data_IF_560273272968
#
_entry.id   IF_560273272968
#
_cell.length_a   1.000
_cell.length_b   1.000
_cell.length_c   1.000
_cell.angle_alpha   90.00
_cell.angle_beta   90.00
_cell.angle_gamma   90.00
#
_symmetry.space_group_name_H-M   'P 1'
#
loop_
_entity.id
_entity.type
_entity.pdbx_description
1 polymer ?
#
# COMPACT_ATOMS: atom_id res chain seq x y z
N UNK A 1 2.04 -0.60 -20.35
CA UNK A 1 2.13 -1.29 -19.57
C UNK A 1 1.45 -1.77 -18.45
N UNK A 2 0.20 -1.09 -17.96
CA UNK A 2 -0.64 -1.36 -16.92
C UNK A 2 -1.82 -2.41 -17.50
N UNK A 3 -2.41 -2.14 -18.39
CA UNK A 3 -2.88 -3.45 -19.02
C UNK A 3 -2.57 -4.74 -19.15
N UNK A 4 -1.37 -4.45 -19.77
CA UNK A 4 -0.16 -5.92 -20.07
C UNK A 4 0.36 -6.36 -18.39
N UNK A 5 0.25 -5.96 -17.42
CA UNK A 5 0.87 -6.19 -16.10
C UNK A 5 -0.42 -6.79 -15.39
N UNK A 6 -1.59 -7.26 -16.01
CA UNK A 6 -3.38 -7.30 -15.66
C UNK A 6 -3.89 -8.12 -16.57
N UNK A 7 -2.89 -8.89 -17.92
CA UNK A 7 -3.17 -9.43 -18.43
C UNK A 7 -3.75 -11.06 -18.28
N UNK A 8 -3.38 -11.43 -17.00
CA UNK A 8 -3.93 -12.73 -16.39
C UNK A 8 -5.28 -12.77 -15.79
N UNK A 9 -5.52 -11.99 -15.92
CA UNK A 9 -6.68 -11.46 -15.02
C UNK A 9 -8.29 -11.70 -16.30
N UNK A 10 -9.27 -12.09 -16.13
CA UNK A 10 -10.24 -11.64 -16.92
C UNK A 10 -11.38 -11.81 -16.38
N UNK A 11 -12.31 -10.93 -17.30
CA UNK A 11 -14.17 -10.52 -17.12
C UNK A 11 -14.71 -11.31 -17.45
N UNK A 12 -16.06 -12.14 -17.34
CA UNK A 12 -16.77 -12.69 -16.94
C UNK A 12 -17.19 -12.59 -18.91
N UNK A 13 -16.72 -11.90 -19.86
CA UNK A 13 -16.74 -12.40 -21.43
C UNK A 13 -15.54 -12.87 -21.66
N UNK A 14 -14.71 -12.50 -20.92
CA UNK A 14 -13.05 -13.43 -21.37
C UNK A 14 -12.21 -12.08 -21.75
N UNK A 15 -12.70 -10.77 -21.35
CA UNK A 15 -11.22 -9.71 -21.88
C UNK A 15 -10.41 -9.71 -20.60
N UNK A 16 -9.03 -9.32 -21.09
CA UNK A 16 -8.52 -9.38 -20.31
C UNK A 16 -7.86 -7.94 -19.67
N UNK A 17 -6.95 -7.76 -18.92
CA UNK A 17 -6.19 -6.38 -18.37
C UNK A 17 -7.07 -5.13 -17.46
N UNK A 18 -6.47 -4.25 -17.76
CA UNK A 18 -7.13 -3.01 -16.56
C UNK A 18 -8.69 -3.23 -16.40
N UNK A 19 -9.32 -2.83 -15.74
CA UNK A 19 -10.48 -2.35 -15.07
C UNK A 19 -11.32 -1.27 -16.07
N UNK A 20 -11.76 -1.10 -17.00
CA UNK A 20 -12.50 -0.04 -17.63
C UNK A 20 -12.76 1.27 -16.43
N UNK A 21 -12.19 2.61 -17.11
CA UNK A 21 -12.78 3.75 -16.09
C UNK A 21 -14.36 3.55 -15.69
N UNK A 22 -15.19 3.17 -16.73
CA UNK A 22 -16.74 3.21 -16.05
C UNK A 22 -16.97 1.64 -14.97
N UNK A 23 -16.32 0.91 -14.68
CA UNK A 23 -16.62 0.03 -13.87
C UNK A 23 -16.12 0.32 -13.32
N UNK A 24 -15.00 0.95 -12.13
CA UNK A 24 -14.21 1.60 -11.21
C UNK A 24 -15.00 2.49 -10.76
N UNK A 25 -15.13 3.41 -11.53
CA UNK A 25 -16.26 4.55 -11.12
C UNK A 25 -17.46 3.98 -10.38
N UNK A 26 -17.88 3.44 -10.89
CA UNK A 26 -19.37 2.62 -10.60
C UNK A 26 -19.35 1.35 -9.85
N UNK A 27 -18.48 0.71 -9.47
CA UNK A 27 -18.02 -0.17 -8.33
C UNK A 27 -17.62 0.73 -7.23
N UNK A 28 -16.42 2.12 -7.23
CA UNK A 28 -16.36 2.83 -5.86
C UNK A 28 -17.23 3.69 -5.49
N UNK A 29 -18.29 3.64 -6.31
CA UNK A 29 -19.13 4.88 -6.28
C UNK A 29 -20.41 4.10 -5.49
N UNK A 30 -20.26 2.73 -5.55
CA UNK A 30 -21.11 1.39 -4.60
C UNK A 30 -20.36 1.31 -3.62
N UNK A 31 -19.27 1.22 -3.59
CA UNK A 31 -18.36 1.22 -2.01
C UNK A 31 -19.41 2.35 -1.09
N UNK A 32 -18.99 3.44 -1.94
CA UNK A 32 -19.13 4.89 -0.97
C UNK A 32 -20.65 5.02 -0.41
N UNK A 33 -21.67 4.54 -1.72
CA UNK A 33 -22.96 4.09 -0.58
C UNK A 33 -22.82 3.73 -0.52
N UNK A 34 -22.65 2.21 0.43
CA UNK A 34 -22.59 1.57 1.30
C UNK A 34 -22.16 1.83 2.65
N UNK A 35 -21.10 2.37 2.06
CA UNK A 35 -20.57 2.97 3.89
C UNK A 35 -21.36 4.99 3.94
N UNK A 36 -22.42 5.38 3.08
CA UNK A 36 -23.12 6.36 3.32
C UNK A 36 -24.00 6.13 4.25
N UNK A 37 -24.76 4.88 3.64
CA UNK A 37 -25.91 4.43 4.67
C UNK A 37 -25.87 4.27 5.93
N UNK A 38 -24.46 4.19 6.34
CA UNK A 38 -24.02 3.95 7.54
C UNK A 38 -24.27 5.48 8.63
N UNK A 39 -24.53 6.31 7.89
CA UNK A 39 -24.68 7.26 8.49
C UNK A 39 -26.11 7.59 9.03
N UNK A 40 -27.36 6.64 8.73
CA UNK A 40 -28.43 6.37 9.97
C UNK A 40 -28.05 6.33 10.68
N UNK A 41 -26.97 5.07 11.39
CA UNK A 41 -26.78 4.66 12.68
C UNK A 41 -25.91 5.23 13.61
N UNK A 42 -25.25 6.66 12.78
CA UNK A 42 -25.17 7.82 13.73
C UNK A 42 -25.33 7.57 15.43
N UNK A 43 -25.05 7.81 16.41
CA UNK A 43 -25.88 7.74 17.49
C UNK A 43 -25.90 9.91 17.92
N UNK A 44 -27.07 9.55 18.56
CA UNK A 44 -27.21 10.71 19.34
C UNK A 44 -26.56 11.91 20.02
N UNK A 45 -25.82 12.75 19.24
CA UNK A 45 -24.95 13.41 19.69
C UNK A 45 -24.99 13.88 21.10
N UNK A 46 -26.40 14.05 21.74
CA UNK A 46 -26.28 14.40 23.46
C UNK A 46 -25.98 13.00 24.34
N UNK A 47 -26.35 12.13 23.49
CA UNK A 47 -26.08 10.75 24.06
C UNK A 47 -24.68 10.45 24.21
N UNK A 48 -23.87 10.69 23.50
CA UNK A 48 -22.56 9.97 23.24
C UNK A 48 -21.27 11.34 24.52
N UNK A 49 -22.18 12.91 24.20
CA UNK A 49 -22.24 13.56 25.34
C UNK A 49 -21.90 13.70 26.76
N UNK A 50 -23.58 12.90 26.84
CA UNK A 50 -23.80 12.46 28.15
C UNK A 50 -23.07 11.41 28.94
N UNK A 51 -22.73 10.31 28.03
CA UNK A 51 -22.16 8.76 28.71
C UNK A 51 -20.67 8.96 28.30
N UNK A 52 -19.92 10.12 27.48
CA UNK A 52 -18.27 9.98 27.14
C UNK A 52 -18.20 11.36 28.58
N UNK A 53 -19.22 12.49 28.57
CA UNK A 53 -18.68 13.34 29.82
C UNK A 53 -17.12 13.91 30.14
N UNK A 54 -16.80 13.73 28.42
CA UNK A 54 -15.49 14.39 28.68
C UNK A 54 -14.90 16.35 28.74
N UNK A 55 -14.50 16.39 29.73
CA UNK A 55 -14.12 17.49 30.36
C UNK A 55 -12.67 17.93 30.04
N UNK A 56 -12.00 16.94 29.26
CA UNK A 56 -10.70 17.13 29.25
C UNK A 56 -9.96 17.80 28.31
N UNK A 57 -9.82 18.97 28.38
CA UNK A 57 -8.68 19.87 27.47
C UNK A 57 -8.30 19.34 26.72
N UNK A 58 -8.16 18.97 25.50
CA UNK A 58 -6.72 18.84 24.48
C UNK A 58 -5.86 19.97 24.34
N UNK A 59 -4.83 19.51 24.77
CA UNK A 59 -3.33 20.33 24.53
C UNK A 59 -3.45 21.28 22.98
N UNK A 60 -3.74 20.62 22.47
CA UNK A 60 -3.77 20.32 20.95
C UNK A 60 -4.91 21.66 20.25
N UNK A 61 -6.00 21.29 20.70
CA UNK A 61 -7.15 22.10 20.39
C UNK A 61 -7.62 23.11 21.32
N UNK A 62 -7.11 22.92 22.62
CA UNK A 62 -7.11 24.18 23.39
C UNK A 62 -8.96 23.72 23.94
N UNK A 63 -9.46 22.49 23.54
CA UNK A 63 -11.04 22.61 23.54
C UNK A 63 -11.55 21.06 24.24
N UNK A 64 -12.22 20.91 24.80
CA UNK A 64 -12.88 19.31 25.74
C UNK A 64 -13.74 18.94 24.58
N UNK A 65 -13.61 17.66 24.34
CA UNK A 65 -14.28 17.12 22.97
C UNK A 65 -16.27 16.96 23.16
N UNK A 66 -16.83 17.41 22.44
CA UNK A 66 -18.36 17.28 23.11
C UNK A 66 -19.07 16.98 21.15
N UNK A 67 -19.48 15.93 20.92
CA UNK A 67 -20.10 15.25 19.55
C UNK A 67 -20.98 16.40 18.66
N UNK A 68 -21.39 16.83 19.62
CA UNK A 68 -22.40 17.93 18.83
C UNK A 68 -21.38 18.98 18.36
N UNK A 69 -20.71 19.78 18.99
CA UNK A 69 -19.87 20.72 18.48
C UNK A 69 -18.51 19.74 17.08
N UNK A 70 -18.04 18.45 17.72
CA UNK A 70 -17.39 18.32 16.80
C UNK A 70 -18.07 17.96 15.20
N UNK A 71 -19.05 17.62 15.38
CA UNK A 71 -20.42 17.58 14.00
C UNK A 71 -20.73 19.02 13.96
N UNK A 72 -20.41 19.64 14.52
CA UNK A 72 -20.49 21.07 13.69
C UNK A 72 -19.14 21.79 13.00
N UNK A 73 -18.32 21.41 13.69
CA UNK A 73 -17.16 21.99 12.91
C UNK A 73 -16.57 21.14 11.79
N UNK A 74 -16.62 19.79 12.15
CA UNK A 74 -15.79 18.95 11.82
C UNK A 74 -16.52 17.75 10.99
N UNK A 75 -18.38 17.91 10.93
CA UNK A 75 -18.78 16.58 10.10
C UNK A 75 -19.39 17.33 8.51
N UNK A 76 -19.15 15.98 8.06
CA UNK A 76 -19.54 16.33 6.77
C UNK A 76 -21.34 15.93 6.86
N UNK A 77 -21.95 17.24 5.99
CA UNK A 77 -22.83 17.49 6.30
C UNK A 77 -23.51 17.71 7.32
N UNK A 78 -22.63 17.87 9.13
CA UNK A 78 -23.36 17.95 10.15
C UNK A 78 -22.89 16.31 10.84
N UNK A 79 -22.10 15.93 10.13
CA UNK A 79 -22.13 14.02 10.71
C UNK A 79 -20.60 13.70 10.68
N UNK A 80 -20.09 12.49 11.58
CA UNK A 80 -19.14 12.20 11.39
C UNK A 80 -18.91 10.88 10.54
N UNK A 81 -20.54 9.96 10.85
CA UNK A 81 -20.54 8.73 10.10
C UNK A 81 -20.99 8.49 8.75
N UNK A 82 -20.79 7.98 7.85
CA UNK A 82 -21.22 7.59 6.87
C UNK A 82 -20.45 7.68 5.90
N UNK A 83 -18.99 8.84 6.19
CA UNK A 83 -18.15 9.06 5.34
C UNK A 83 -16.99 8.92 5.28
N UNK A 84 -16.13 9.17 4.03
CA UNK A 84 -14.57 8.41 3.73
C UNK A 84 -14.12 9.36 3.52
N UNK A 85 -13.05 10.13 3.87
CA UNK A 85 -12.25 11.16 3.67
C UNK A 85 -10.60 10.19 3.31
N UNK A 86 -10.54 10.42 1.93
CA UNK A 86 -9.02 10.59 1.20
C UNK A 86 -7.74 10.88 2.06
N UNK A 87 -6.91 10.55 2.14
CA UNK A 87 -6.00 11.29 2.15
C UNK A 87 -4.71 11.27 0.34
N UNK A 88 -4.55 11.93 -0.06
CA UNK A 88 -3.74 11.65 -0.70
C UNK A 88 -2.35 12.58 -1.34
N UNK A 89 -1.14 11.80 -1.18
CA UNK A 89 0.21 12.49 -1.25
C UNK A 89 0.46 12.55 -2.96
N UNK A 90 0.26 13.78 -3.09
CA UNK A 90 0.93 13.74 -5.00
C UNK A 90 1.97 13.25 -5.28
N UNK A 91 3.47 12.90 -4.05
CA UNK A 91 4.58 12.94 -4.39
C UNK A 91 4.81 10.99 -4.00
N UNK A 92 3.55 10.61 -3.62
CA UNK A 92 3.85 9.00 -3.56
C UNK A 92 4.17 8.74 -5.28
N UNK A 93 5.33 8.02 -5.15
CA UNK A 93 6.60 6.77 -6.04
C UNK A 93 5.67 5.84 -6.24
N UNK A 94 5.41 5.29 -4.56
CA UNK A 94 4.92 3.78 -4.79
C UNK A 94 3.19 3.55 -4.74
N UNK A 95 2.63 4.54 -5.06
CA UNK A 95 1.32 4.34 -5.59
C UNK A 95 1.17 4.95 -6.56
N UNK A 96 2.25 5.28 -7.45
CA UNK A 96 1.87 6.25 -8.83
C UNK A 96 2.50 5.04 -9.55
N UNK A 97 2.96 4.47 -9.36
CA UNK A 97 3.86 2.81 -10.48
C UNK A 97 2.62 2.50 -11.38
N UNK A 98 2.86 2.56 -12.60
CA UNK A 98 1.88 2.58 -13.68
C UNK A 98 0.83 1.36 -13.88
N UNK A 99 1.55 0.46 -12.92
CA UNK A 99 0.70 -0.90 -12.94
C UNK A 99 -0.36 -0.15 -11.82
N UNK A 100 -0.52 0.73 -11.20
CA UNK A 100 -1.23 0.49 -9.73
C UNK A 100 -1.74 2.12 -10.05
N UNK A 101 -1.22 3.74 -9.84
CA UNK A 101 -2.22 4.58 -10.56
C UNK A 101 -2.93 4.47 -9.14
N UNK A 102 -2.96 4.77 -7.90
CA UNK A 102 -4.00 4.55 -6.98
C UNK A 102 -4.33 6.06 -6.47
N UNK A 103 -5.33 5.55 -5.65
CA UNK A 103 -6.34 7.17 -5.25
C UNK A 103 -5.24 8.17 -4.27
N UNK A 104 -4.55 7.69 -3.54
CA UNK A 104 -3.62 7.83 -2.54
C UNK A 104 -2.62 8.24 -3.18
N UNK A 105 -1.92 8.55 -4.26
CA UNK A 105 -1.19 9.15 -4.85
C UNK A 105 -2.09 10.43 -5.61
N UNK A 106 -3.03 9.86 -6.63
CA UNK A 106 -3.42 10.56 -7.39
C UNK A 106 -4.47 11.69 -7.03
N UNK A 107 -5.12 11.43 -5.82
CA UNK A 107 -6.64 11.59 -5.62
C UNK A 107 -7.55 11.42 -6.66
N UNK A 108 -8.35 12.48 -6.32
CA UNK A 108 -9.61 12.11 -7.33
C UNK A 108 -10.16 13.84 -7.95
N UNK A 109 -10.54 13.92 -9.57
CA UNK A 109 -10.55 14.84 -9.64
C UNK A 109 -11.55 15.55 -9.65
N UNK A 110 -12.46 16.69 -9.85
CA UNK A 110 -13.96 17.08 -9.47
C UNK A 110 -14.49 16.65 -10.52
N UNK A 111 -14.11 16.02 -12.12
CA UNK A 111 -14.62 15.52 -12.97
C UNK A 111 -15.07 13.87 -12.99
N UNK A 112 -13.84 13.29 -12.20
CA UNK A 112 -13.81 12.30 -11.61
C UNK A 112 -15.22 11.76 -10.35
N UNK A 113 -14.98 12.71 -9.14
CA UNK A 113 -16.03 13.04 -8.32
C UNK A 113 -17.42 13.02 -8.64
N UNK A 114 -17.88 13.89 -9.80
CA UNK A 114 -19.46 14.03 -10.66
C UNK A 114 -19.36 12.80 -10.89
N UNK A 115 -18.67 12.24 -11.54
CA UNK A 115 -18.88 10.34 -12.27
C UNK A 115 -18.62 9.53 -11.37
N UNK A 116 -18.46 9.88 -10.08
CA UNK A 116 -18.18 8.28 -9.38
C UNK A 116 -20.23 8.88 -8.63
N UNK A 117 -20.65 9.74 -8.38
CA UNK A 117 -22.01 10.06 -8.40
C UNK A 117 -22.82 10.14 -6.49
N UNK A 118 -21.80 10.21 -6.00
CA UNK A 118 -21.68 10.11 -4.55
C UNK A 118 -21.61 11.04 -3.30
N UNK A 119 -22.13 12.38 -4.00
CA UNK A 119 -21.98 14.02 -3.01
C UNK A 119 -22.05 13.55 -1.52
N UNK A 120 -21.59 14.16 -1.36
CA UNK A 120 -21.56 14.51 0.51
C UNK A 120 -20.84 13.11 0.98
N UNK A 121 -20.33 12.41 0.49
CA UNK A 121 -19.73 11.29 1.29
C UNK A 121 -18.32 10.94 1.52
N UNK A 122 -17.74 11.75 0.33
CA UNK A 122 -16.32 11.19 -0.14
C UNK A 122 -15.63 12.64 -0.07
N UNK A 123 -14.75 13.14 1.03
CA UNK A 123 -13.86 14.42 0.84
C UNK A 123 -12.07 13.97 0.57
N UNK A 124 -11.28 14.97 0.18
CA UNK A 124 -10.12 14.63 0.59
C UNK A 124 -9.17 15.42 1.03
N UNK A 125 -8.18 14.82 1.51
CA UNK A 125 -6.79 15.77 2.34
C UNK A 125 -5.46 15.89 1.38
N UNK A 126 -5.12 16.92 0.85
CA UNK A 126 -3.76 16.38 0.33
C UNK A 126 -2.64 16.95 1.11
N UNK A 127 -1.53 16.15 1.27
CA UNK A 127 -0.38 16.01 1.93
C UNK A 127 0.61 16.19 1.11
N UNK A 128 1.30 17.48 0.92
CA UNK A 128 2.24 18.10 0.09
C UNK A 128 3.37 19.36 0.45
N UNK A 129 4.05 19.53 0.43
CA UNK A 129 5.25 20.19 0.89
C UNK A 129 4.63 21.51 0.18
N UNK A 130 4.70 22.78 1.17
CA UNK A 130 4.09 24.23 0.47
C UNK A 130 2.81 23.90 0.66
N UNK A 131 1.73 22.77 1.01
CA UNK A 131 0.50 22.86 1.34
C UNK A 131 0.01 22.66 2.62
N UNK A 132 -0.75 23.46 3.61
CA UNK A 132 -0.89 23.00 4.70
C UNK A 132 -2.34 22.08 4.91
N UNK A 133 -2.39 20.75 5.41
CA UNK A 133 -3.16 20.13 5.60
C UNK A 133 -4.66 20.95 6.39
N UNK A 134 -5.56 20.97 5.82
CA UNK A 134 -6.62 21.18 7.04
C UNK A 134 -7.18 22.23 6.54
N UNK A 135 -6.82 22.56 4.88
CA UNK A 135 -7.73 24.16 4.09
C UNK A 135 -8.58 23.40 3.16
N UNK A 136 -9.32 23.94 2.64
CA UNK A 136 -10.34 24.30 1.54
C UNK A 136 -9.82 24.54 0.53
N UNK A 137 -8.73 23.89 -0.65
CA UNK A 137 -8.45 24.40 -1.67
C UNK A 137 -7.85 23.63 -2.64
N UNK A 138 -7.83 23.80 -4.14
CA UNK A 138 -7.53 23.28 -4.86
C UNK A 138 -6.10 22.62 -5.13
N UNK A 139 -5.38 21.61 -5.52
CA UNK A 139 -4.02 21.18 -5.29
C UNK A 139 -3.61 21.13 -6.70
N UNK A 140 -3.26 21.43 -7.32
CA UNK A 140 -2.46 21.78 -8.92
C UNK A 140 -1.12 21.11 -9.33
N UNK A 141 -1.23 19.70 -9.45
CA UNK A 141 -0.13 18.64 -9.62
C UNK A 141 1.13 19.30 -9.98
N UNK A 142 1.32 19.95 -10.79
CA UNK A 142 2.23 20.91 -11.71
C UNK A 142 2.66 21.89 -11.26
N UNK A 143 1.52 22.95 -10.69
CA UNK A 143 2.08 24.20 -10.34
C UNK A 143 2.09 24.01 -8.84
N UNK A 144 1.69 23.44 -8.03
CA UNK A 144 1.78 23.29 -6.55
C UNK A 144 2.66 22.31 -6.03
N UNK A 145 3.44 22.07 -7.30
CA UNK A 145 4.65 21.15 -6.61
C UNK A 145 5.53 22.02 -5.84
N UNK A 146 6.44 21.37 -4.64
CA UNK A 146 7.73 22.27 -4.48
C UNK A 146 8.64 22.44 -4.61
N UNK A 147 8.96 22.03 -6.50
CA UNK A 147 10.00 22.27 -7.41
C UNK A 147 9.50 23.17 -8.15
N UNK A 148 8.37 23.61 -8.42
CA UNK A 148 8.03 24.88 -8.96
C UNK A 148 8.35 25.97 -8.87
N UNK A 149 9.15 26.18 -10.47
CA UNK A 149 9.76 27.43 -10.66
C UNK A 149 10.80 28.22 -9.71
N UNK A 150 11.41 26.60 -9.09
CA UNK A 150 12.86 26.86 -8.90
C UNK A 150 14.05 26.17 -10.09
N UNK A 151 15.15 26.98 -9.03
CA UNK A 151 16.65 26.81 -10.26
C UNK A 151 17.48 25.39 -9.62
N UNK A 152 17.66 25.12 -10.15
CA UNK A 152 18.82 23.77 -10.19
C UNK A 152 17.88 22.58 -9.94
N UNK A 153 16.36 22.22 -10.14
CA UNK A 153 16.13 21.05 -9.53
C UNK A 153 16.06 20.14 -10.94
N UNK A 154 16.02 18.98 -10.73
CA UNK A 154 15.70 17.28 -11.34
C UNK A 154 14.49 17.73 -12.48
N UNK A 155 14.51 17.81 -13.53
CA UNK A 155 13.23 17.42 -14.68
C UNK A 155 12.32 16.51 -14.33
N UNK A 156 11.58 17.20 -14.51
CA UNK A 156 10.34 16.49 -14.47
C UNK A 156 9.13 16.20 -12.83
N UNK A 157 8.33 15.74 -12.63
CA UNK A 157 7.37 15.87 -11.86
C UNK A 157 7.94 14.78 -10.53
N UNK A 158 8.90 13.98 -10.83
CA UNK A 158 9.45 13.14 -9.66
C UNK A 158 10.57 13.63 -9.25
N UNK A 159 10.83 13.28 -7.91
CA UNK A 159 11.84 13.73 -7.04
C UNK A 159 11.77 12.60 -5.94
N UNK A 160 12.74 11.75 -5.83
CA UNK A 160 13.88 10.96 -6.94
C UNK A 160 12.65 10.61 -8.62
N UNK A 161 14.13 11.34 -9.58
CA UNK A 161 13.69 10.68 -10.81
C UNK A 161 12.77 9.54 -11.12
N UNK A 162 11.84 9.38 -11.08
CA UNK A 162 11.70 8.09 -11.58
C UNK A 162 12.00 7.23 -12.52
N UNK A 163 12.09 5.48 -11.75
CA UNK A 163 13.62 5.08 -12.78
C UNK A 163 12.82 4.53 -14.01
N UNK A 164 13.63 3.96 -15.15
CA UNK A 164 13.74 3.28 -16.15
C UNK A 164 12.68 1.81 -15.74
N UNK A 165 11.96 1.53 -16.32
CA UNK A 165 11.19 0.20 -16.53
C UNK A 165 12.57 -0.80 -17.29
N UNK A 166 12.94 -1.48 -16.43
CA UNK A 166 13.80 -2.56 -16.43
C UNK A 166 13.45 -3.79 -16.86
N UNK A 167 13.86 -4.45 -18.26
CA UNK A 167 14.02 -5.98 -17.69
C UNK A 167 15.51 -6.67 -16.50
N UNK A 168 14.21 -7.85 -16.11
CA UNK A 168 14.73 -8.21 -14.80
C UNK A 168 14.89 -9.53 -14.96
N UNK A 169 15.76 -10.44 -15.96
CA UNK A 169 15.78 -11.89 -16.54
C UNK A 169 15.76 -12.90 -15.46
N UNK A 170 16.59 -12.04 -14.32
CA UNK A 170 16.31 -13.30 -12.78
C UNK A 170 15.31 -13.44 -12.26
N UNK A 171 14.23 -12.20 -12.22
CA UNK A 171 12.66 -11.53 -12.03
C UNK A 171 11.79 -12.88 -13.09
N UNK A 172 11.93 -12.71 -14.18
CA UNK A 172 11.61 -13.43 -15.05
C UNK A 172 11.48 -14.58 -14.63
N UNK A 173 12.87 -15.29 -14.91
CA UNK A 173 13.14 -16.80 -14.76
C UNK A 173 12.20 -17.25 -13.30
N UNK A 174 12.49 -16.48 -12.15
CA UNK A 174 12.34 -16.84 -10.93
C UNK A 174 10.45 -16.77 -11.03
N UNK A 175 9.91 -15.92 -11.85
CA UNK A 175 8.17 -15.91 -12.16
C UNK A 175 7.87 -17.25 -12.53
N UNK A 176 8.64 -17.90 -13.37
CA UNK A 176 7.90 -18.72 -14.13
C UNK A 176 7.85 -20.47 -12.94
N UNK A 177 6.85 -20.78 -13.07
CA UNK A 177 6.53 -22.09 -12.44
C UNK A 177 6.85 -23.69 -13.53
N UNK A 178 7.25 -23.39 -15.02
CA UNK A 178 7.63 -24.32 -15.50
C UNK A 178 8.79 -23.94 -16.37
N UNK A 179 9.76 -25.40 -16.35
CA UNK A 179 10.92 -25.54 -17.34
C UNK A 179 10.66 -24.43 -18.12
N UNK A 180 9.45 -25.40 -19.18
CA UNK A 180 9.36 -24.56 -20.60
C UNK A 180 9.50 -23.30 -20.46
N UNK A 181 8.68 -22.72 -19.32
CA UNK A 181 8.30 -21.03 -19.05
C UNK A 181 9.11 -20.53 -18.70
N UNK A 182 10.71 -21.15 -18.01
CA UNK A 182 12.06 -20.55 -18.14
C UNK A 182 12.68 -20.72 -19.44
N UNK A 183 12.63 -21.66 -20.34
CA UNK A 183 13.41 -21.33 -21.21
C UNK A 183 12.87 -20.48 -22.21
N UNK A 184 11.65 -20.45 -22.43
CA UNK A 184 11.16 -19.22 -23.27
C UNK A 184 11.23 -17.99 -23.08
N UNK A 185 11.70 -17.49 -21.60
CA UNK A 185 12.25 -16.57 -21.05
C UNK A 185 13.53 -16.65 -21.43
N UNK A 186 14.25 -17.13 -20.90
CA UNK A 186 15.86 -17.32 -21.60
C UNK A 186 16.07 -17.01 -23.41
N UNK A 187 14.81 -17.53 -24.08
CA UNK A 187 14.97 -16.95 -25.50
C UNK A 187 14.39 -15.73 -25.96
N UNK A 188 13.62 -15.46 -25.03
CA UNK A 188 12.95 -13.67 -25.45
C UNK A 188 13.79 -12.68 -24.39
N UNK A 189 14.19 -13.20 -23.74
CA UNK A 189 15.82 -12.11 -23.15
C UNK A 189 16.44 -11.56 -23.58
N UNK A 190 17.51 -11.83 -24.89
CA UNK A 190 18.26 -10.94 -25.46
C UNK A 190 17.34 -9.37 -25.83
N UNK A 191 15.80 -9.84 -26.86
CA UNK A 191 15.17 -9.04 -27.29
C UNK A 191 14.75 -7.63 -25.90
N UNK A 192 14.24 -8.48 -24.82
CA UNK A 192 13.60 -7.64 -23.71
C UNK A 192 14.36 -6.96 -23.08
N UNK A 193 16.12 -7.02 -23.11
CA UNK A 193 17.10 -6.29 -22.47
C UNK A 193 17.70 -5.22 -23.78
N UNK A 194 17.49 -5.38 -25.29
CA UNK A 194 17.64 -3.99 -26.41
C UNK A 194 16.71 -3.45 -26.20
N UNK A 195 15.51 -4.01 -25.91
CA UNK A 195 13.72 -3.07 -25.87
C UNK A 195 14.06 -2.23 -24.68
N UNK A 196 14.24 -2.70 -23.37
CA UNK A 196 14.29 -1.66 -22.63
C UNK A 196 15.71 -0.60 -22.25
N UNK A 197 16.72 -1.09 -22.77
CA UNK A 197 17.88 -0.87 -22.75
C UNK A 197 17.41 0.74 -24.43
N UNK A 198 16.99 0.29 -25.28
CA UNK A 198 16.41 1.73 -25.88
C UNK A 198 15.33 2.69 -25.22
N UNK A 199 14.48 1.65 -24.29
CA UNK A 199 13.39 2.83 -24.08
C UNK A 199 13.79 3.44 -22.72
N UNK A 200 14.87 3.08 -21.93
CA UNK A 200 15.74 3.50 -20.55
C UNK A 200 16.17 4.95 -21.19
N UNK A 201 17.06 4.43 -22.78
CA UNK A 201 17.89 5.65 -23.34
C UNK A 201 16.99 6.69 -23.73
N UNK A 202 15.61 6.31 -24.24
CA UNK A 202 15.25 7.68 -25.05
C UNK A 202 13.92 7.63 -23.37
N UNK A 203 14.43 7.76 -22.43
CA UNK A 203 13.45 8.31 -21.41
C UNK A 203 11.40 7.40 -21.54
N UNK A 204 11.65 6.96 -22.08
CA UNK A 204 10.52 5.99 -22.03
C UNK A 204 10.61 4.96 -21.05
N UNK A 205 8.91 4.61 -21.08
CA UNK A 205 8.48 3.83 -20.29
C UNK A 205 8.84 3.47 -18.66
N UNK A 206 8.85 4.99 -18.15
CA UNK A 206 8.78 4.91 -16.59
C UNK A 206 8.64 3.79 -15.72
N UNK A 207 8.98 3.96 -14.52
CA UNK A 207 7.99 3.11 -13.26
C UNK A 207 6.89 3.89 -12.71
N UNK A 208 6.97 5.32 -12.90
CA UNK A 208 6.16 6.24 -12.29
C UNK A 208 5.38 6.91 -13.59
N UNK A 209 4.10 6.74 -13.25
CA UNK A 209 3.20 7.10 -14.40
C UNK A 209 3.12 8.92 -13.77
N UNK A 210 3.45 9.77 -14.71
CA UNK A 210 3.66 11.56 -14.60
C UNK A 210 1.84 11.48 -14.11
N UNK A 211 2.02 12.32 -13.49
CA UNK A 211 0.10 13.39 -13.35
C UNK A 211 -0.23 13.79 -14.70
N UNK A 212 -1.65 14.20 -14.94
CA UNK A 212 -2.14 14.28 -15.94
C UNK A 212 -2.36 16.04 -16.28
N UNK A 213 -1.72 16.69 -17.33
CA UNK A 213 -1.35 17.84 -17.28
C UNK A 213 -2.75 18.59 -17.02
N UNK A 214 -3.01 20.02 -16.06
CA UNK A 214 -3.73 20.41 -16.07
C UNK A 214 -4.97 19.62 -14.52
N UNK A 215 -4.11 18.46 -14.11
CA UNK A 215 -4.82 17.34 -13.04
C UNK A 215 -4.68 17.91 -11.93
N UNK A 216 -5.89 18.48 -11.42
CA UNK A 216 -6.16 19.23 -9.84
C UNK A 216 -7.28 18.11 -9.34
N UNK A 217 -6.49 18.11 -7.94
CA UNK A 217 -7.65 17.43 -6.73
C UNK A 217 -8.17 18.47 -5.77
N UNK A 218 -9.73 18.59 -5.55
CA UNK A 218 -10.12 19.31 -4.99
C UNK A 218 -9.71 19.17 -3.05
N UNK A 219 -8.93 19.54 -2.50
CA UNK A 219 -9.03 19.32 -0.69
C UNK A 219 -10.29 19.56 -0.03
N UNK A 220 -11.45 19.48 -0.14
CA UNK A 220 -12.58 19.38 0.34
C UNK A 220 -13.32 18.82 1.66
N UNK A 221 -12.21 17.98 2.27
CA UNK A 221 -12.39 17.91 3.92
C UNK A 221 -12.57 19.10 4.83
N UNK A 222 -13.63 18.55 5.60
CA UNK A 222 -13.48 20.19 6.49
C UNK A 222 -12.23 20.64 7.07
N UNK A 223 -12.60 21.90 7.58
CA UNK A 223 -11.48 22.55 7.99
C UNK A 223 -11.26 21.74 9.23
N UNK A 224 -9.67 21.83 9.56
CA UNK A 224 -8.94 21.99 10.87
C UNK A 224 -8.77 22.81 11.52
N UNK A 225 -8.93 22.34 12.87
CA UNK A 225 -9.00 23.77 13.94
C UNK A 225 -7.69 24.32 13.94
N UNK A 226 -6.51 23.61 13.50
CA UNK A 226 -4.89 24.21 13.20
C UNK A 226 -4.31 23.28 11.93
N UNK A 227 -4.88 24.24 10.64
CA UNK A 227 -4.01 23.58 9.33
C UNK A 227 -2.40 23.73 9.85
N UNK A 228 -1.66 22.54 9.28
CA UNK A 228 -0.55 22.72 9.39
C UNK A 228 0.08 22.09 8.71
N UNK A 229 1.34 22.42 7.83
CA UNK A 229 2.37 21.78 7.00
C UNK A 229 2.85 20.29 7.25
N UNK A 230 2.59 19.51 6.54
CA UNK A 230 3.20 18.21 6.90
C UNK A 230 4.56 18.24 6.77
N UNK A 231 4.94 17.59 7.51
CA UNK A 231 6.49 16.89 7.94
C UNK A 231 6.90 15.48 7.87
N UNK A 232 6.95 14.71 7.16
CA UNK A 232 7.91 13.11 6.76
C UNK A 232 8.50 13.10 8.07
N UNK A 233 8.60 11.97 9.06
CA UNK A 233 9.74 11.53 9.86
C UNK A 233 10.55 10.26 9.49
N UNK A 234 11.79 9.97 9.51
CA UNK A 234 12.40 8.74 9.09
C UNK A 234 13.50 8.35 10.12
N UNK A 235 13.32 7.34 10.79
CA UNK A 235 13.65 6.80 12.13
C UNK A 235 13.68 7.87 12.91
N UNK A 236 12.40 8.38 13.35
CA UNK A 236 12.08 9.35 14.42
C UNK A 236 12.67 10.90 14.22
N UNK A 237 12.91 11.22 12.90
CA UNK A 237 14.07 12.64 12.91
C UNK A 237 12.81 12.99 11.50
N UNK A 238 12.94 14.21 11.70
CA UNK A 238 12.47 15.46 10.81
C UNK A 238 13.03 14.71 9.38
N UNK A 239 12.60 14.92 8.46
CA UNK A 239 13.41 15.13 7.07
C UNK A 239 13.60 16.35 6.41
N UNK A 240 14.43 16.91 6.03
CA UNK A 240 14.55 17.72 5.03
C UNK A 240 15.73 17.54 3.36
N UNK A 241 14.70 17.70 2.47
CA UNK A 241 14.92 17.18 1.21
C UNK A 241 15.18 18.46 0.52
N UNK A 242 16.51 18.18 -0.37
CA UNK A 242 16.79 19.74 -1.17
C UNK A 242 16.72 19.39 -2.53
N UNK A 243 16.61 19.68 -3.54
CA UNK A 243 17.06 19.98 -5.17
C UNK A 243 17.25 20.80 -5.57
N UNK A 244 18.30 20.96 -5.98
CA UNK A 244 18.74 22.50 -6.30
C UNK A 244 18.26 23.65 -5.67
N UNK A 245 17.45 24.64 -5.57
CA UNK A 245 16.67 25.96 -4.49
C UNK A 245 15.37 25.43 -4.21
N UNK A 246 15.15 24.26 -4.13
CA UNK A 246 14.27 23.76 -3.63
C UNK A 246 14.03 23.02 -2.16
N UNK A 247 13.41 23.08 -1.37
CA UNK A 247 13.05 22.70 -0.54
C UNK A 247 11.86 21.98 -0.10
N UNK A 248 11.96 20.67 1.02
CA UNK A 248 10.97 20.12 1.41
C UNK A 248 10.65 19.23 2.63
N UNK A 249 10.35 19.53 3.80
CA UNK A 249 9.97 18.74 4.80
C UNK A 249 9.36 17.43 4.64
N UNK A 250 8.44 17.18 3.85
CA UNK A 250 8.10 15.63 3.65
C UNK A 250 8.71 14.94 2.23
N UNK A 251 8.87 14.99 1.77
CA UNK A 251 9.38 14.46 0.69
C UNK A 251 10.57 13.90 0.93
N UNK A 252 10.78 12.51 0.78
CA UNK A 252 11.85 11.63 0.54
C UNK A 252 12.74 11.76 -0.14
N UNK A 253 14.14 11.58 0.05
CA UNK A 253 14.95 11.19 -0.81
C UNK A 253 14.92 9.39 -1.17
N UNK A 254 15.74 8.60 -1.42
CA UNK A 254 15.20 7.29 -1.89
C UNK A 254 14.98 6.46 -0.64
N UNK A 255 14.48 5.64 -0.46
CA UNK A 255 14.07 4.55 0.87
C UNK A 255 15.01 3.02 0.51
N UNK A 256 16.37 3.25 0.57
CA UNK A 256 17.07 1.64 0.75
C UNK A 256 16.67 1.03 1.71
N UNK A 257 16.53 -0.55 1.60
CA UNK A 257 16.69 -1.58 2.68
C UNK A 257 17.74 -1.25 3.34
N UNK A 258 19.11 -1.27 3.31
CA UNK A 258 20.21 -1.23 3.92
C UNK A 258 20.48 0.13 4.92
N UNK A 259 19.53 1.11 4.59
CA UNK A 259 19.28 1.99 6.01
C UNK A 259 18.75 2.08 7.04
N UNK A 260 17.77 0.44 7.15
CA UNK A 260 16.97 0.52 7.87
C UNK A 260 17.40 -0.46 9.32
N UNK A 261 18.84 -1.06 8.42
CA UNK A 261 20.19 -1.23 10.17
C UNK A 261 20.06 -1.01 11.30
N UNK A 262 20.55 -0.93 12.06
CA UNK A 262 21.09 -0.89 13.09
C UNK A 262 22.51 0.37 13.18
N UNK A 263 21.86 1.52 13.22
CA UNK A 263 22.95 2.29 12.88
C UNK A 263 24.54 2.18 14.14
N UNK A 264 23.94 1.94 15.34
CA UNK A 264 24.64 2.08 16.72
C UNK A 264 24.77 0.62 16.96
N UNK A 265 24.88 -0.44 15.85
CA UNK A 265 25.23 -2.11 16.30
C UNK A 265 26.72 -1.60 16.97
N UNK A 266 26.82 -2.46 18.47
CA UNK A 266 27.95 -2.58 18.65
C UNK A 266 29.35 -3.05 17.82
N UNK A 267 30.26 -3.16 17.63
CA UNK A 267 31.22 -3.90 17.02
C UNK A 267 31.41 -5.14 18.05
N UNK A 268 31.02 -5.33 19.05
CA UNK A 268 30.85 -6.88 19.67
C UNK A 268 29.87 -7.64 19.31
N UNK A 269 28.76 -6.81 19.18
CA UNK A 269 27.64 -7.44 18.80
C UNK A 269 27.32 -8.04 16.89
N UNK A 270 28.40 -7.35 16.20
CA UNK A 270 28.31 -7.63 14.62
C UNK A 270 29.01 -9.13 14.55
N UNK A 271 28.17 -9.81 13.99
CA UNK A 271 29.16 -11.34 13.14
C UNK A 271 29.42 -11.36 12.00
N UNK A 272 30.66 -11.74 11.80
CA UNK A 272 31.37 -12.12 10.89
C UNK A 272 30.79 -12.67 9.81
N UNK A 273 29.59 -13.87 9.64
CA UNK A 273 29.20 -14.17 9.22
C UNK A 273 27.42 -14.12 8.86
N UNK A 274 27.67 -12.33 9.12
CA UNK A 274 26.30 -12.06 8.71
C UNK A 274 26.22 -10.98 7.47
N UNK A 275 25.22 -11.49 6.79
CA UNK A 275 25.67 -10.38 5.46
C UNK A 275 25.09 -8.78 5.73
N UNK A 276 24.09 -8.54 7.19
CA UNK A 276 23.91 -7.24 7.28
C UNK A 276 25.07 -6.63 7.96
N UNK A 277 25.64 -7.26 8.81
CA UNK A 277 26.76 -7.05 9.53
C UNK A 277 27.78 -6.32 9.00
N UNK A 278 28.25 -7.48 7.76
CA UNK A 278 29.11 -7.15 7.18
C UNK A 278 29.09 -6.07 5.91
N UNK A 279 27.46 -5.64 5.59
CA UNK A 279 27.53 -4.75 4.25
C UNK A 279 27.96 -3.71 4.16
N UNK A 280 28.24 -3.24 3.50
CA UNK A 280 29.03 -1.92 2.93
C UNK A 280 28.11 -0.86 2.19
N UNK A 281 27.91 0.49 2.72
CA UNK A 281 27.02 0.95 1.76
C UNK A 281 27.71 1.58 0.79
N UNK A 282 26.76 1.32 -0.95
CA UNK A 282 27.32 1.97 -1.73
C UNK A 282 27.57 3.19 -1.83
N UNK A 283 26.09 4.26 -0.99
CA UNK A 283 25.81 5.30 -1.26
C UNK A 283 25.66 5.64 0.25
N UNK A 284 25.16 7.45 0.55
CA UNK A 284 25.20 7.71 1.58
C UNK A 284 23.61 7.65 2.17
N UNK A 285 22.96 7.83 1.03
CA UNK A 285 21.31 6.85 1.65
C UNK A 285 21.34 5.60 2.00
N UNK A 286 22.20 4.56 1.32
CA UNK A 286 22.55 3.66 2.08
C UNK A 286 23.45 3.03 3.47
N UNK A 287 23.47 3.77 4.25
CA UNK A 287 24.20 4.31 5.42
C UNK A 287 22.82 3.77 6.59
N UNK A 288 23.25 2.69 7.27
CA UNK A 288 22.29 2.25 8.54
C UNK A 288 22.19 3.59 9.32
N UNK A 289 21.01 3.81 9.52
CA UNK A 289 20.09 4.77 10.14
C UNK A 289 19.05 4.70 11.28
N UNK A 290 18.63 3.27 11.19
CA UNK A 290 17.39 2.39 11.94
C UNK A 290 18.30 1.85 13.26
N UNK A 291 17.50 1.47 13.79
CA UNK A 291 17.96 0.88 15.21
C UNK A 291 17.55 -0.65 15.10
N UNK A 292 17.62 -1.66 16.57
CA UNK A 292 17.66 -3.10 16.66
C UNK A 292 16.29 -3.04 16.19
N UNK A 293 15.29 -2.61 16.27
CA UNK A 293 13.90 -2.94 15.71
C UNK A 293 13.60 -2.76 15.02
N UNK A 294 14.55 -2.02 13.71
CA UNK A 294 14.14 -1.43 12.52
C UNK A 294 14.18 -2.79 11.98
N UNK A 295 15.86 -3.25 12.25
CA UNK A 295 16.82 -4.09 11.92
C UNK A 295 16.19 -5.62 11.80
N UNK A 296 15.48 -5.89 13.03
CA UNK A 296 14.90 -7.02 13.54
C UNK A 296 13.57 -7.37 12.36
N UNK A 297 12.66 -5.96 12.88
CA UNK A 297 11.87 -5.92 10.80
C UNK A 297 12.04 -6.20 9.87
N UNK A 298 13.14 -5.68 9.60
CA UNK A 298 13.53 -5.66 8.12
C UNK A 298 14.00 -7.73 7.65
N UNK A 299 14.68 -7.74 9.06
CA UNK A 299 15.40 -9.54 8.88
C UNK A 299 14.10 -10.63 8.70
N UNK A 300 13.23 -10.24 9.92
CA UNK A 300 11.75 -11.02 9.37
C UNK A 300 11.10 -10.93 8.40
N UNK A 301 10.69 -9.60 7.91
CA UNK A 301 10.32 -9.97 6.25
C UNK A 301 11.57 -10.20 4.95
N UNK A 302 11.96 -9.91 5.21
CA UNK A 302 13.61 -10.48 4.29
C UNK A 302 13.56 -12.16 4.53
N UNK A 303 13.42 -12.71 6.16
CA UNK A 303 12.98 -14.31 6.07
C UNK A 303 12.26 -14.75 4.93
N UNK A 304 10.70 -14.26 5.30
CA UNK A 304 9.77 -14.43 4.33
C UNK A 304 10.04 -14.29 3.18
N UNK A 305 10.63 -13.30 2.29
CA UNK A 305 10.57 -13.36 0.83
C UNK A 305 12.08 -14.08 0.60
N UNK A 306 13.10 -14.40 1.56
CA UNK A 306 14.02 -15.88 1.43
C UNK A 306 13.42 -16.67 1.43
N UNK A 307 12.13 -17.30 2.43
CA UNK A 307 11.72 -19.13 1.90
C UNK A 307 10.55 -18.80 0.37
N UNK A 308 9.93 -17.47 0.24
CA UNK A 308 9.80 -17.99 -1.25
C UNK A 308 10.11 -18.02 -2.36
N UNK A 309 11.72 -16.96 -2.24
CA UNK A 309 13.11 -17.11 -3.24
C UNK A 309 13.44 -18.48 -3.11
N UNK A 310 13.34 -19.72 -1.88
CA UNK A 310 14.02 -20.62 -2.05
C UNK A 310 13.47 -21.78 -2.63
N UNK A 311 11.88 -21.56 -2.41
CA UNK A 311 11.24 -22.65 -3.30
C UNK A 311 11.29 -22.37 -4.57
N UNK A 312 11.32 -21.45 -5.28
CA UNK A 312 11.77 -20.75 -7.04
C UNK A 312 12.76 -21.40 -7.26
N UNK A 313 13.40 -21.63 -6.46
CA UNK A 313 15.08 -22.36 -7.03
C UNK A 313 15.03 -23.61 -7.48
N UNK A 314 13.60 -24.38 -6.87
CA UNK A 314 13.51 -26.14 -7.26
C UNK A 314 14.43 -26.55 -6.67
N UNK A 315 15.59 -26.28 -6.02
CA UNK A 315 16.66 -27.24 -5.16
C UNK A 315 15.82 -27.64 -4.24
N UNK A 316 15.39 -28.95 -4.91
CA UNK A 316 14.86 -30.43 -3.70
C UNK A 316 15.63 -30.44 -2.32
N UNK A 317 17.12 -30.17 -2.25
CA UNK A 317 18.13 -30.51 -0.95
C UNK A 317 17.61 -29.36 0.42
N UNK A 318 16.96 -28.22 -0.30
CA UNK A 318 16.49 -27.06 0.27
C UNK A 318 15.04 -27.39 1.03
N UNK A 319 14.75 -28.45 0.31
CA UNK A 319 13.41 -28.22 0.93
C UNK A 319 12.76 -29.43 1.64
N UNK A 320 11.91 -29.75 2.70
CA UNK A 320 11.43 -30.77 2.82
C UNK A 320 10.25 -31.43 2.05
N UNK A 321 9.67 -32.65 2.42
CA UNK A 321 8.78 -33.53 1.53
C UNK A 321 7.19 -32.57 1.46
N UNK A 322 7.21 -31.83 2.48
CA UNK A 322 6.10 -30.64 2.51
C UNK A 322 6.13 -29.57 1.71
N UNK A 323 7.20 -29.44 1.16
CA UNK A 323 7.92 -27.89 0.67
C UNK A 323 8.04 -26.98 1.50
N UNK A 324 8.43 -27.40 3.30
CA UNK A 324 9.02 -26.09 3.86
C UNK A 324 10.61 -25.88 3.69
N UNK A 325 11.18 -25.01 3.91
CA UNK A 325 12.96 -24.56 3.38
C UNK A 325 12.83 -24.46 5.03
N UNK A 326 14.29 -25.79 4.53
CA UNK A 326 15.18 -26.79 5.80
C UNK A 326 15.92 -25.50 6.41
N UNK A 327 15.75 -25.22 7.38
CA UNK A 327 17.22 -24.53 8.54
C UNK A 327 16.19 -23.18 8.64
N UNK A 328 15.56 -22.73 7.94
CA UNK A 328 14.47 -21.59 8.79
C UNK A 328 13.85 -21.97 9.54
N UNK A 329 13.23 -23.16 9.60
CA UNK A 329 12.32 -23.28 10.89
C UNK A 329 12.35 -23.26 12.59
N UNK A 330 14.15 -22.80 12.56
CA UNK A 330 14.96 -22.75 13.68
C UNK A 330 14.81 -24.30 14.39
N UNK A 331 15.40 -24.93 13.47
CA UNK A 331 15.04 -26.37 14.52
C UNK A 331 15.87 -27.20 13.75
N UNK A 332 15.83 -26.82 12.14
CA UNK A 332 16.29 -27.69 10.82
C UNK A 332 17.85 -27.51 11.10
N UNK A 333 18.86 -28.31 10.40
CA UNK A 333 20.05 -27.65 10.06
C UNK A 333 19.88 -27.07 9.01
N UNK A 334 20.75 -26.24 8.66
CA UNK A 334 20.82 -25.89 7.86
C UNK A 334 21.65 -26.38 6.62
N UNK A 335 21.01 -26.95 5.27
CA UNK A 335 21.16 -27.54 4.11
C UNK A 335 22.76 -26.79 3.35
N UNK A 336 23.71 -27.60 2.74
CA UNK A 336 24.81 -27.14 2.39
C UNK A 336 24.21 -26.47 1.49
N UNK A 337 25.42 -25.13 1.43
CA UNK A 337 24.87 -24.62 0.05
C UNK A 337 23.99 -23.38 0.49
N UNK A 338 23.05 -23.21 1.36
CA UNK A 338 21.70 -22.56 1.21
C UNK A 338 22.42 -21.25 1.73
N UNK A 339 23.17 -21.21 2.89
CA UNK A 339 23.64 -19.88 4.23
C UNK A 339 24.08 -19.41 2.49
N UNK A 340 25.28 -19.80 2.35
CA UNK A 340 26.34 -18.88 0.96
C UNK A 340 24.94 -17.90 0.03
N UNK A 341 24.04 -19.32 -0.11
CA UNK A 341 23.04 -18.76 -1.69
C UNK A 341 21.97 -17.65 -1.14
N UNK A 342 21.54 -17.92 0.35
CA UNK A 342 21.01 -17.12 1.24
C UNK A 342 21.71 -15.31 1.26
N UNK A 343 22.94 -15.60 1.81
CA UNK A 343 23.38 -14.09 2.38
C UNK A 343 23.83 -13.45 0.90
N UNK A 344 24.37 -14.21 -0.31
CA UNK A 344 24.34 -13.73 -1.28
C UNK A 344 22.92 -12.79 -1.74
N UNK A 345 21.86 -13.44 -1.52
CA UNK A 345 20.49 -12.72 -2.01
C UNK A 345 20.52 -11.37 -0.88
N UNK A 346 20.61 -11.57 0.37
CA UNK A 346 20.34 -10.54 1.22
C UNK A 346 21.47 -9.50 1.00
N UNK A 347 22.81 -9.44 0.19
CA UNK A 347 23.57 -8.39 0.06
C UNK A 347 23.22 -8.17 -0.96
N UNK A 348 22.57 -9.02 -2.17
CA UNK A 348 22.10 -8.74 -3.98
C UNK A 348 20.48 -7.71 -3.06
N UNK A 349 19.81 -8.04 -2.56
CA UNK A 349 18.49 -7.14 -2.24
C UNK A 349 19.06 -5.80 -1.42
N UNK A 350 19.54 -5.89 -0.70
CA UNK A 350 20.29 -4.76 0.28
C UNK A 350 21.29 -3.67 -1.28
N UNK A 351 22.09 -4.09 -2.01
CA UNK A 351 21.91 -3.41 -3.39
C UNK A 351 21.07 -2.98 -4.01
N UNK A 352 20.48 -4.05 -4.88
CA UNK A 352 19.19 -3.40 -5.85
C UNK A 352 17.75 -2.59 -5.13
N UNK A 353 18.29 -2.68 -3.30
CA UNK A 353 17.23 -1.53 -2.78
C UNK A 353 17.53 -0.18 -3.08
N UNK A 354 18.98 0.47 -3.36
CA UNK A 354 19.67 1.38 -3.00
C UNK A 354 19.16 2.86 -3.67
N UNK A 355 18.08 2.40 -4.77
CA UNK A 355 17.45 3.40 -5.45
C UNK A 355 15.97 3.07 -5.12
N UNK A 356 15.39 2.41 -4.37
CA UNK A 356 13.57 1.71 -4.03
C UNK A 356 13.15 3.35 -3.80
N UNK A 357 12.26 3.91 -4.38
CA UNK A 357 11.17 4.75 -4.56
C UNK A 357 11.27 5.28 -2.89
N UNK A 358 10.92 6.44 -2.47
CA UNK A 358 9.99 6.63 -1.24
C UNK A 358 8.87 6.45 -1.18
N UNK A 359 8.15 6.17 -0.41
CA UNK A 359 6.49 5.43 0.18
C UNK A 359 5.40 7.05 -0.04
N UNK A 360 6.08 7.73 0.65
CA UNK A 360 5.20 9.05 0.96
C UNK A 360 3.92 9.55 1.55
N UNK A 361 2.94 8.53 0.88
CA UNK A 361 1.70 8.46 0.98
C UNK A 361 1.96 7.66 2.81
N UNK A 362 2.78 6.46 2.77
CA UNK A 362 2.88 5.97 4.23
C UNK A 362 3.35 7.14 5.10
N UNK A 363 4.22 8.18 4.71
CA UNK A 363 5.02 9.13 5.66
C UNK A 363 3.11 9.72 6.17
N UNK A 364 2.40 9.59 5.56
CA UNK A 364 1.44 10.41 6.04
C UNK A 364 0.95 10.07 7.30
N UNK A 365 1.08 9.11 7.87
CA UNK A 365 0.64 8.79 9.04
C UNK A 365 1.75 7.63 9.81
N UNK A 366 2.68 8.58 9.39
CA UNK A 366 3.57 7.88 10.73
C UNK A 366 4.43 8.89 11.43
N UNK A 367 3.53 9.86 10.73
CA UNK A 367 4.25 11.52 12.28
C UNK A 367 2.82 11.29 12.77
N UNK A 368 2.87 11.31 14.28
CA UNK A 368 1.72 11.34 15.17
C UNK A 368 1.32 12.72 15.02
N UNK A 369 1.81 13.60 14.83
CA UNK A 369 1.28 15.04 14.94
C UNK A 369 0.29 15.44 13.72
N UNK A 370 0.22 14.39 12.48
CA UNK A 370 -0.56 14.65 11.38
C UNK A 370 -1.76 13.55 11.75
N UNK A 371 -1.63 12.46 12.50
CA UNK A 371 -2.50 11.31 13.20
C UNK A 371 -3.61 12.14 14.35
N UNK A 372 -2.78 13.04 15.18
CA UNK A 372 -3.49 13.89 16.42
C UNK A 372 -4.23 15.33 15.33
N UNK A 373 -3.90 16.22 14.48
CA UNK A 373 -4.14 17.31 13.92
C UNK A 373 -5.07 16.95 12.58
N UNK A 374 -4.92 15.73 12.30
CA UNK A 374 -5.86 15.45 10.90
C UNK A 374 -6.69 14.49 11.17
N UNK A 375 -6.25 12.95 11.45
CA UNK A 375 -7.18 11.81 11.38
C UNK A 375 -8.05 12.20 12.70
N UNK A 376 -7.74 12.29 13.95
CA UNK A 376 -8.66 12.66 14.99
C UNK A 376 -9.89 12.98 14.95
N UNK A 377 -9.99 14.06 13.90
CA UNK A 377 -11.09 14.75 13.43
C UNK A 377 -12.03 13.95 12.04
N UNK A 378 -11.41 13.16 11.20
CA UNK A 378 -11.83 12.54 10.05
C UNK A 378 -11.98 11.49 10.67
N UNK A 379 -12.02 11.03 11.75
CA UNK A 379 -12.66 9.10 12.06
C UNK A 379 -13.85 9.59 12.72
N UNK A 380 -15.50 8.66 12.54
CA UNK A 380 -16.09 8.85 13.34
C UNK A 380 -16.18 8.26 15.13
N UNK A 381 -16.48 9.59 15.76
CA UNK A 381 -16.38 9.29 17.60
C UNK A 381 -17.64 8.46 18.03
N UNK A 382 -17.92 7.65 18.78
CA UNK A 382 -18.78 6.95 19.31
C UNK A 382 -18.87 5.83 20.11
N UNK A 383 -19.83 5.44 20.85
CA UNK A 383 -19.89 4.57 22.07
C UNK A 383 -19.67 3.20 21.37
N UNK A 384 -18.66 2.38 22.23
CA UNK A 384 -19.34 1.03 21.82
C UNK A 384 -19.67 0.23 22.89
N UNK A 385 -20.96 -0.35 22.52
CA UNK A 385 -21.54 -1.33 23.52
C UNK A 385 -21.39 -2.75 23.40
N UNK A 386 -20.34 -3.25 22.76
CA UNK A 386 -19.90 -4.34 22.75
C UNK A 386 -19.77 -4.80 24.17
N UNK A 387 -20.00 -6.02 24.72
CA UNK A 387 -20.23 -6.90 26.01
C UNK A 387 -18.91 -7.54 25.72
N UNK A 388 -17.89 -7.72 26.98
CA UNK A 388 -16.46 -8.20 26.46
C UNK A 388 -16.62 -9.66 26.22
N UNK A 389 -17.78 -10.73 26.37
CA UNK A 389 -18.21 -11.76 25.91
C UNK A 389 -18.53 -11.49 24.62
N UNK A 390 -19.35 -10.69 23.91
CA UNK A 390 -19.17 -10.10 22.39
C UNK A 390 -17.99 -9.67 21.24
N UNK A 391 -16.84 -9.03 22.36
CA UNK A 391 -15.83 -8.77 21.88
C UNK A 391 -14.86 -10.05 21.42
N UNK A 392 -14.73 -11.01 22.80
CA UNK A 392 -14.11 -12.43 22.43
C UNK A 392 -14.94 -13.25 21.55
N UNK A 393 -16.30 -13.19 21.17
CA UNK A 393 -16.24 -13.65 20.17
C UNK A 393 -15.79 -13.52 18.71
N UNK A 394 -16.00 -12.46 18.75
CA UNK A 394 -15.44 -11.36 17.17
C UNK A 394 -14.43 -11.91 17.02
N UNK A 395 -13.22 -11.83 17.66
CA UNK A 395 -12.06 -11.61 17.92
C UNK A 395 -12.09 -13.45 17.31
N UNK A 396 -12.60 -13.93 17.84
CA UNK A 396 -12.48 -15.40 17.77
C UNK A 396 -13.20 -15.30 16.08
N UNK A 397 -14.11 -14.93 15.87
CA UNK A 397 -14.67 -15.44 14.20
C UNK A 397 -13.73 -14.39 13.36
N UNK A 398 -12.92 -13.55 13.69
CA UNK A 398 -12.23 -12.94 12.80
C UNK A 398 -11.04 -13.22 13.00
N UNK A 399 -10.50 -14.08 13.48
CA UNK A 399 -9.28 -14.87 13.08
C UNK A 399 -8.87 -15.83 12.77
N UNK A 400 -8.82 -16.42 11.77
CA UNK A 400 -9.20 -17.67 10.98
C UNK A 400 -8.27 -19.19 11.71
N UNK A 401 -7.06 -18.19 12.68
CA UNK A 401 -6.18 -19.28 13.51
C UNK A 401 -7.28 -19.65 14.45
N UNK A 402 -8.07 -18.75 15.28
CA UNK A 402 -8.88 -19.19 16.11
C UNK A 402 -10.15 -20.20 16.19
N UNK A 403 -10.84 -20.28 14.74
CA UNK A 403 -11.78 -20.90 14.51
C UNK A 403 -12.33 -22.31 14.84
N UNK A 404 -11.35 -23.00 15.76
CA UNK A 404 -11.50 -24.19 16.54
C UNK A 404 -12.28 -23.67 17.95
N UNK A 405 -12.07 -22.31 17.79
CA UNK A 405 -13.26 -21.76 19.56
C UNK A 405 -14.54 -21.48 19.06
N UNK A 406 -14.75 -21.36 17.83
CA UNK A 406 -16.00 -20.80 17.39
C UNK A 406 -17.45 -22.03 17.84
N UNK A 407 -18.14 -22.01 18.23
CA UNK A 407 -19.45 -22.91 18.47
C UNK A 407 -20.08 -23.08 17.39
N UNK A 408 -20.12 -24.33 17.43
CA UNK A 408 -20.50 -25.32 16.21
C UNK A 408 -22.15 -25.47 15.41
N UNK A 409 -23.00 -24.56 16.23
CA UNK A 409 -23.83 -23.63 15.71
C UNK A 409 -23.86 -22.25 14.99
N UNK A 410 -22.40 -21.52 15.56
CA UNK A 410 -22.29 -20.23 15.00
C UNK A 410 -22.66 -20.57 13.15
N UNK A 411 -23.39 -19.33 12.34
CA UNK A 411 -23.43 -19.38 11.14
C UNK A 411 -22.06 -18.75 10.52
N UNK A 412 -21.11 -18.59 11.19
CA UNK A 412 -20.02 -18.10 10.49
C UNK A 412 -18.83 -19.40 10.61
N UNK A 413 -19.30 -20.83 10.79
CA UNK A 413 -18.49 -21.70 11.84
C UNK A 413 -17.79 -22.37 10.27
N UNK A 414 -18.99 -22.32 9.20
CA UNK A 414 -18.43 -22.96 7.63
C UNK A 414 -17.32 -22.31 7.07
N UNK A 415 -16.68 -20.79 7.48
CA UNK A 415 -15.44 -20.12 7.09
C UNK A 415 -14.30 -20.97 7.73
N UNK A 416 -14.23 -21.80 9.13
CA UNK A 416 -13.06 -22.26 9.30
C UNK A 416 -12.93 -23.52 8.45
N UNK A 417 -13.41 -23.99 8.25
CA UNK A 417 -13.21 -25.19 7.49
C UNK A 417 -12.45 -24.87 6.33
N UNK A 418 -12.99 -23.86 5.97
CA UNK A 418 -11.90 -22.95 4.55
C UNK A 418 -10.67 -22.45 5.17
N UNK A 419 -10.41 -22.13 5.81
CA UNK A 419 -9.33 -21.45 5.87
C UNK A 419 -7.61 -22.88 6.27
N UNK A 420 -8.77 -24.15 6.65
CA UNK A 420 -7.56 -24.88 6.89
C UNK A 420 -7.78 -26.24 5.90
N UNK A 421 -8.64 -25.88 4.69
CA UNK A 421 -8.54 -26.90 3.71
C UNK A 421 -8.39 -26.32 2.25
N UNK A 422 -8.52 -25.05 2.41
CA UNK A 422 -8.95 -24.07 1.03
C UNK A 422 -10.22 -24.26 0.36
N UNK A 423 -11.15 -24.90 0.91
CA UNK A 423 -12.31 -25.82 0.34
C UNK A 423 -13.74 -24.57 1.43
N UNK A 424 -14.80 -24.34 0.73
CA UNK A 424 -15.82 -24.03 1.55
C UNK A 424 -16.83 -25.13 1.21
N UNK A 425 -17.68 -26.25 2.28
CA UNK A 425 -18.82 -27.34 2.12
C UNK A 425 -17.97 -28.30 0.78
N UNK A 426 -16.39 -28.46 1.06
CA UNK A 426 -15.49 -29.32 -0.04
C UNK A 426 -15.67 -28.87 -1.20
N UNK A 427 -16.25 -27.45 -1.38
CA UNK A 427 -15.94 -26.76 -2.78
C UNK A 427 -14.65 -25.91 -3.04
N UNK A 428 -13.94 -26.17 -3.92
CA UNK A 428 -13.10 -24.91 -4.32
C UNK A 428 -13.30 -23.89 -4.36
N UNK A 429 -13.00 -22.70 -3.68
CA UNK A 429 -13.05 -20.93 -3.90
C UNK A 429 -13.17 -20.77 -5.22
N UNK A 430 -12.97 -21.18 -6.59
CA UNK A 430 -13.39 -20.84 -7.36
C UNK A 430 -14.19 -21.48 -8.17
N UNK A 431 -15.02 -22.34 -7.61
CA UNK A 431 -16.15 -23.07 -7.96
C UNK A 431 -17.54 -22.26 -7.22
N UNK A 432 -17.15 -22.31 -5.98
CA UNK A 432 -17.85 -21.91 -4.71
C UNK A 432 -18.50 -20.56 -5.68
N UNK A 433 -17.97 -19.74 -5.69
CA UNK A 433 -17.76 -17.80 -6.18
C UNK A 433 -18.50 -17.85 -7.54
N UNK A 434 -19.18 -19.41 -8.07
CA UNK A 434 -19.97 -19.32 -9.89
C UNK A 434 -20.96 -20.33 -8.99
N UNK A 435 -21.15 -21.33 -8.20
CA UNK A 435 -22.19 -21.91 -7.69
C UNK A 435 -23.54 -20.96 -7.71
N UNK A 436 -24.41 -21.58 -8.01
CA UNK A 436 -25.84 -21.19 -8.02
C UNK A 436 -26.40 -20.96 -6.50
N UNK A 437 -26.78 -19.68 -6.39
CA UNK A 437 -27.13 -18.60 -4.81
C UNK A 437 -25.60 -18.78 -4.35
N UNK A 438 -24.57 -19.03 -4.50
CA UNK A 438 -23.72 -18.62 -3.41
C UNK A 438 -23.65 -17.06 -3.09
N UNK A 439 -23.38 -17.28 -1.51
CA UNK A 439 -22.90 -15.88 -0.73
C UNK A 439 -21.55 -15.10 -1.28
N UNK A 440 -20.97 -15.99 -2.07
CA UNK A 440 -19.11 -15.54 -2.53
C UNK A 440 -19.55 -15.17 -3.97
N UNK A 441 -21.09 -15.19 -4.55
CA UNK A 441 -21.18 -14.87 -5.87
C UNK A 441 -20.98 -13.43 -5.81
N UNK A 442 -19.95 -12.72 -7.00
CA UNK A 442 -19.31 -11.40 -6.96
C UNK A 442 -21.26 -10.69 -7.11
N UNK A 443 -21.47 -9.09 -6.13
CA UNK A 443 -22.91 -8.76 -6.28
C UNK A 443 -22.70 -8.14 -7.72
N UNK A 444 -24.38 -8.13 -7.93
CA UNK A 444 -24.39 -7.59 -9.39
C UNK A 444 -24.62 -6.00 -9.74
N UNK A 445 -24.24 -5.19 -8.43
CA UNK A 445 -23.80 -3.96 -8.26
C UNK A 445 -22.21 -3.51 -8.60
N UNK A 446 -21.78 -4.37 -8.57
CA UNK A 446 -19.72 -4.56 -9.00
C UNK A 446 -19.78 -4.71 -10.15
N UNK A 447 -19.38 -4.10 -10.84
CA UNK A 447 -18.87 -4.02 -12.29
C UNK A 447 -17.21 -4.59 -12.57
N UNK A 448 -17.27 -5.85 -12.88
CA UNK A 448 -16.21 -6.27 -13.63
C UNK A 448 -16.17 -6.16 -15.15
N UNK A 449 -15.79 -5.25 -15.86
CA UNK A 449 -15.40 -5.08 -17.05
C UNK A 449 -13.84 -4.63 -17.56
N UNK A 450 -13.36 -5.19 -18.10
CA UNK A 450 -12.36 -5.14 -18.83
C UNK A 450 -11.67 -4.48 -20.11
N UNK A 451 -10.33 -3.42 -20.72
CA UNK A 451 -10.27 -2.39 -21.72
C UNK A 451 -10.22 -3.79 -22.76
N UNK A 452 -9.74 -5.20 -22.67
CA UNK A 452 -9.98 -6.19 -23.41
C UNK A 452 -8.82 -5.74 -25.09
N UNK A 453 -7.98 -5.53 -25.01
CA UNK A 453 -6.86 -5.22 -26.13
C UNK A 453 -6.47 -6.39 -26.74
N UNK A 454 -7.10 -6.83 -28.42
CA UNK A 454 -6.74 -8.11 -28.62
C UNK A 454 -4.75 -9.08 -28.82
N UNK A 455 -3.66 -7.94 -28.11
CA UNK A 455 -2.52 -8.39 -28.16
C UNK A 455 -2.35 -9.01 -26.82
N UNK A 456 -3.10 -9.11 -25.73
CA UNK A 456 -3.07 -9.11 -24.43
C UNK A 456 -3.37 -10.60 -24.52
N UNK A 457 -3.72 -11.71 -25.28
CA UNK A 457 -4.06 -12.46 -25.67
C UNK A 457 -2.74 -13.38 -26.36
N UNK A 458 -1.79 -12.89 -26.44
CA UNK A 458 -0.55 -13.84 -26.77
C UNK A 458 0.25 -13.90 -25.67
N UNK A 459 0.26 -15.51 -25.40
CA UNK A 459 1.34 -15.92 -24.19
C UNK A 459 0.33 -16.66 -23.48
N UNK A 460 -1.33 -16.57 -24.13
CA UNK A 460 -2.21 -17.94 -22.88
C UNK A 460 -2.01 -18.95 -23.86
N UNK A 461 -1.34 -19.66 -24.69
CA UNK A 461 -1.34 -20.76 -25.64
C UNK A 461 -0.07 -21.73 -24.44
N UNK A 462 -0.23 -22.17 -22.94
CA UNK A 462 0.36 -23.00 -23.19
C UNK A 462 -0.35 -23.55 -21.87
#
# INVERSE_FOLDING_TARGET
MDTWSQRATKDARGQRGRQTYAARTKTFGKFLSIVGARGEHELLASKIDEDMANERVSPTSNRSYAAHEDRARHGLNGSTYGRVTAYCCPHDQVISAVTVQGIGWRGISKHELEDIGVAGILTQRVFASGFPVGVQKPYRYWEDDWRHGKQGTKPGFWYPPSPPAKFNLIGAIKGNESVFGMAATLVTAPLMFVVTGISSALNMLRVNADPPKGWTVVADAPDLDEPFPPQALRFGKPVETKDGDATSDFNEGNDPPAAWRDANKADADKRADDPYDQYNAKNADSVAQGTAETEAGQRYEDRALMRMEARRTLNTEWLDREGHVIGEDGKSAVPEGYKEWRDKQIVDWLDRGSTNSPTNHSTTMTNPEHAEKALAYDVAVGLCYLTEKQLKSLRIEADWRMGDGAPLNDPNKTYTDYFASGTLDRMPLHQWVHAENSEGTMPTAIVDEREGSLYLKAGSVV
#
